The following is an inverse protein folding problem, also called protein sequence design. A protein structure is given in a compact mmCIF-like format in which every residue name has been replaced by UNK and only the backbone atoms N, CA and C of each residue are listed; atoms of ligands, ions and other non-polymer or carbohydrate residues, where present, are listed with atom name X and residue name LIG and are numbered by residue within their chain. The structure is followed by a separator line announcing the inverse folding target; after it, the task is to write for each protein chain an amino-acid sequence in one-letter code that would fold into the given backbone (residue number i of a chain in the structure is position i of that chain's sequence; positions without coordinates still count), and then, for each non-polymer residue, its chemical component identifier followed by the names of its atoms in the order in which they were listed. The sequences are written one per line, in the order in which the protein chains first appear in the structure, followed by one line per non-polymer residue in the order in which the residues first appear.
data_IF_213823859560
#
_entry.id   IF_213823859560
#
_cell.length_a   1.000
_cell.length_b   1.000
_cell.length_c   1.000
_cell.angle_alpha   90.00
_cell.angle_beta   90.00
_cell.angle_gamma   90.00
#
_symmetry.space_group_name_H-M   'P 1'
#
loop_
_entity.id
_entity.type
_entity.pdbx_description
1 polymer ?
#
# COMPACT_ATOMS: atom_id res chain seq x y z
N UNK A 1 9.85 24.65 0.93
CA UNK A 1 10.83 23.93 0.26
C UNK A 1 11.03 22.02 0.45
N UNK A 2 10.31 21.57 0.20
CA UNK A 2 10.33 19.65 0.22
C UNK A 2 11.88 19.08 -0.57
N UNK A 3 12.28 18.42 0.31
CA UNK A 3 13.36 17.75 -0.35
C UNK A 3 12.56 16.45 -0.85
N UNK A 4 13.64 16.15 -2.16
CA UNK A 4 13.21 15.30 -2.50
C UNK A 4 14.18 13.56 -2.40
N UNK A 5 13.18 12.36 -2.40
CA UNK A 5 13.85 11.21 -1.49
C UNK A 5 13.22 9.92 -3.15
N UNK A 6 14.22 9.61 -3.40
CA UNK A 6 14.02 8.31 -4.34
C UNK A 6 13.70 6.96 -3.33
N UNK A 7 12.61 6.92 -3.27
CA UNK A 7 12.14 5.45 -2.43
C UNK A 7 12.49 4.13 -3.43
N UNK A 8 13.38 3.11 -2.42
CA UNK A 8 13.33 1.79 -3.94
C UNK A 8 12.59 0.70 -3.35
N UNK A 9 11.17 0.98 -4.41
CA UNK A 9 9.98 0.01 -4.58
C UNK A 9 10.06 -1.32 -5.46
N UNK A 10 11.15 -2.03 -5.71
CA UNK A 10 11.27 -2.86 -6.22
C UNK A 10 10.69 -4.03 -6.24
N UNK A 11 10.13 -4.79 -7.05
CA UNK A 11 9.27 -5.56 -7.32
C UNK A 11 9.62 -6.90 -6.14
N UNK A 12 8.99 -7.19 -5.27
CA UNK A 12 8.65 -8.53 -4.41
C UNK A 12 7.90 -9.54 -4.72
N UNK A 13 8.75 -10.79 -3.80
CA UNK A 13 7.65 -12.04 -3.91
C UNK A 13 5.87 -11.68 -4.13
N UNK A 14 5.09 -12.47 -4.79
CA UNK A 14 3.84 -12.52 -4.42
C UNK A 14 3.67 -13.71 -2.86
N UNK A 15 2.79 -13.09 -1.76
CA UNK A 15 2.74 -13.70 -0.85
C UNK A 15 0.91 -14.14 -0.90
N UNK A 16 0.32 -13.74 -1.10
CA UNK A 16 -0.71 -14.25 -1.62
C UNK A 16 -1.47 -15.37 -2.59
N UNK A 17 -2.51 -15.47 -2.47
CA UNK A 17 -2.88 -16.89 -3.48
C UNK A 17 -2.74 -16.54 -5.28
N UNK A 18 -2.47 -16.89 -5.98
CA UNK A 18 -2.51 -16.25 -7.60
C UNK A 18 -4.08 -16.35 -7.71
N UNK A 19 -4.22 -15.33 -8.65
CA UNK A 19 -5.22 -14.50 -9.22
C UNK A 19 -6.17 -13.05 -8.40
N UNK A 20 -5.67 -12.73 -6.94
CA UNK A 20 -5.47 -12.49 -5.89
C UNK A 20 -4.71 -11.04 -6.40
N UNK A 21 -3.49 -11.02 -6.96
CA UNK A 21 -2.58 -10.60 -7.04
C UNK A 21 -1.18 -10.86 -8.17
N UNK A 22 -1.57 -9.16 -9.20
CA UNK A 22 -0.97 -9.81 -10.63
C UNK A 22 0.62 -9.22 -10.25
N UNK A 23 1.23 -9.10 -9.21
CA UNK A 23 2.35 -8.81 -8.15
C UNK A 23 3.38 -8.42 -9.81
N UNK A 24 3.11 -7.66 -10.07
CA UNK A 24 3.79 -6.42 -11.06
C UNK A 24 3.64 -7.05 -12.89
N UNK A 25 2.93 -8.01 -12.78
CA UNK A 25 2.82 -8.11 -14.35
C UNK A 25 2.42 -7.93 -15.53
N UNK A 26 2.04 -6.71 -15.09
CA UNK A 26 1.43 -5.79 -16.38
C UNK A 26 2.54 -4.55 -16.54
N UNK A 27 3.35 -3.92 -15.10
CA UNK A 27 4.26 -2.94 -15.27
C UNK A 27 5.05 -3.30 -13.71
N UNK A 28 6.49 -3.57 -13.58
CA UNK A 28 7.47 -3.48 -12.57
C UNK A 28 7.37 -2.19 -11.83
N UNK A 29 7.76 -2.11 -10.39
CA UNK A 29 7.87 -1.22 -9.80
C UNK A 29 9.45 -1.14 -9.75
N UNK A 30 10.29 -0.07 -9.64
CA UNK A 30 11.41 0.24 -8.94
C UNK A 30 11.33 1.41 -8.63
N UNK A 31 10.90 2.82 -8.44
CA UNK A 31 11.54 4.31 -7.60
C UNK A 31 9.74 4.77 -7.55
N UNK A 32 9.58 5.09 -6.14
CA UNK A 32 9.00 6.74 -5.86
C UNK A 32 9.63 7.41 -5.54
N UNK A 33 9.36 8.52 -6.29
CA UNK A 33 9.92 9.79 -5.65
C UNK A 33 9.29 10.21 -4.75
N UNK A 34 9.41 11.21 -3.79
CA UNK A 34 8.57 11.36 -2.42
C UNK A 34 9.00 12.93 -1.69
N UNK A 35 8.32 13.85 -2.17
CA UNK A 35 8.25 14.99 -1.73
C UNK A 35 8.49 14.98 -0.64
N UNK A 36 9.52 14.81 0.26
CA UNK A 36 9.15 14.97 2.31
C UNK A 36 9.26 16.26 2.86
N UNK A 37 8.49 16.19 3.79
CA UNK A 37 8.40 17.46 4.85
C UNK A 37 10.27 17.77 5.47
N UNK A 38 10.22 18.75 5.57
CA UNK A 38 11.53 18.89 6.22
C UNK A 38 11.49 18.44 7.82
N UNK A 39 10.95 17.96 7.93
CA UNK A 39 10.68 17.23 9.71
C UNK A 39 9.09 16.22 9.44
N UNK A 40 10.03 14.82 9.98
CA UNK A 40 8.72 14.19 9.33
C UNK A 40 8.29 14.06 10.70
N UNK A 41 6.64 13.84 10.98
CA UNK A 41 5.91 13.64 11.76
C UNK A 41 5.67 11.77 11.91
N UNK A 42 6.32 11.40 13.30
CA UNK A 42 6.10 9.61 13.04
C UNK A 42 5.32 9.37 14.79
N UNK A 43 4.70 10.50 15.51
CA UNK A 43 3.35 9.84 16.19
C UNK A 43 2.06 9.47 16.09
N UNK A 44 1.98 9.77 14.71
CA UNK A 44 0.27 9.38 14.04
C UNK A 44 0.51 7.96 14.01
N UNK A 45 -0.58 7.22 14.75
CA UNK A 45 -0.97 5.54 14.08
C UNK A 45 -0.96 5.33 12.85
N UNK A 46 -1.02 4.36 12.28
CA UNK A 46 -1.46 3.82 10.74
C UNK A 46 -2.65 3.10 11.45
N UNK A 47 -4.05 3.65 10.50
CA UNK A 47 -5.88 3.18 10.88
C UNK A 47 -6.29 3.63 9.47
N UNK A 48 -7.15 2.34 9.75
CA UNK A 48 -8.03 2.61 8.29
C UNK A 48 -8.61 3.26 7.29
N UNK A 49 -8.48 4.73 8.07
CA UNK A 49 -8.56 5.58 7.31
C UNK A 49 -7.96 6.68 6.10
N UNK A 50 -8.29 6.65 5.47
CA UNK A 50 -7.28 7.54 4.79
C UNK A 50 -6.86 8.74 5.38
N UNK A 51 -5.49 9.50 5.75
CA UNK A 51 -5.12 10.08 6.35
C UNK A 51 -4.85 11.33 5.50
N UNK A 52 -5.08 12.49 6.22
CA UNK A 52 -5.62 13.93 5.31
C UNK A 52 -3.93 14.16 4.76
N UNK A 53 -3.93 14.81 3.36
CA UNK A 53 -2.87 15.39 2.97
C UNK A 53 -1.47 14.23 2.39
N UNK A 54 -2.05 12.97 2.37
CA UNK A 54 -1.70 11.63 1.15
C UNK A 54 -2.29 12.31 -0.11
N UNK A 55 -1.09 12.28 -1.29
CA UNK A 55 -1.52 12.71 -2.29
C UNK A 55 -0.72 12.02 -3.99
N UNK A 56 -0.94 11.83 -4.14
CA UNK A 56 -0.23 11.24 -5.59
C UNK A 56 -0.13 12.84 -6.55
N UNK A 57 0.95 13.23 -7.13
CA UNK A 57 1.26 14.43 -7.70
C UNK A 57 1.38 14.02 -9.10
N UNK A 58 0.25 14.86 -10.29
CA UNK A 58 0.68 14.31 -11.76
C UNK A 58 1.82 15.01 -12.13
N UNK A 59 2.97 14.02 -12.48
CA UNK A 59 4.06 14.94 -13.58
C UNK A 59 3.20 15.76 -14.19
N UNK A 60 2.75 15.28 -15.18
CA UNK A 60 2.60 16.16 -16.25
C UNK A 60 0.90 16.12 -16.65
N UNK A 61 -0.27 16.88 -15.92
CA UNK A 61 -1.44 17.01 -15.85
C UNK A 61 -2.01 16.61 -17.54
N UNK A 62 -1.84 17.48 -17.87
CA UNK A 62 -1.88 17.54 -19.66
C UNK A 62 -1.61 16.40 -20.10
N UNK A 63 -0.34 15.52 -20.19
CA UNK A 63 0.17 14.08 -20.52
C UNK A 63 -0.82 13.49 -20.27
N UNK A 64 -1.37 12.99 -19.11
CA UNK A 64 -2.52 12.33 -18.23
C UNK A 64 -3.63 12.56 -18.11
N UNK A 65 -4.47 13.37 -19.55
CA UNK A 65 -5.50 13.60 -19.21
C UNK A 65 -6.57 12.75 -19.65
N UNK A 66 -6.29 10.81 -19.59
CA UNK A 66 -7.17 10.00 -19.27
C UNK A 66 -7.60 9.42 -18.04
N UNK A 67 -6.80 10.43 -17.01
CA UNK A 67 -6.58 9.85 -15.85
C UNK A 67 -8.33 10.65 -14.51
N UNK A 68 -8.54 9.75 -13.87
CA UNK A 68 -10.02 10.78 -13.15
C UNK A 68 -9.51 12.24 -12.63
N UNK A 69 -9.59 13.03 -13.23
CA UNK A 69 -8.91 14.47 -13.30
C UNK A 69 -9.93 14.79 -11.86
N UNK A 70 -11.19 14.55 -11.77
CA UNK A 70 -12.31 14.86 -11.06
C UNK A 70 -11.80 15.71 -9.67
N UNK A 71 -10.65 15.41 -8.57
CA UNK A 71 -10.96 15.44 -7.49
C UNK A 71 -9.47 16.01 -7.06
N UNK A 72 -8.48 16.72 -8.04
CA UNK A 72 -6.96 16.73 -8.16
C UNK A 72 -6.44 17.78 -6.95
N UNK A 73 -7.42 18.43 -6.69
CA UNK A 73 -6.69 19.63 -5.80
C UNK A 73 -7.29 19.87 -4.03
N UNK A 74 -8.09 18.95 -4.11
CA UNK A 74 -8.94 19.08 -3.20
C UNK A 74 -8.10 18.31 -1.43
N UNK A 75 -6.98 17.82 -1.84
CA UNK A 75 -6.45 16.82 -1.04
C UNK A 75 -5.13 17.11 -0.15
N UNK A 76 -5.00 18.17 -0.83
CA UNK A 76 -3.22 18.62 -0.38
C UNK A 76 -3.20 19.48 0.03
N UNK A 77 -4.06 20.50 1.08
CA UNK A 77 -4.19 21.74 1.71
C UNK A 77 -2.94 21.87 2.93
N UNK A 78 -2.15 22.90 2.16
CA UNK A 78 -0.92 23.20 3.23
C UNK A 78 0.28 22.83 2.81
N UNK A 79 0.15 22.25 1.61
CA UNK A 79 1.36 21.49 0.60
C UNK A 79 2.34 22.71 -0.11
N UNK A 80 1.97 23.88 -0.22
CA UNK A 80 1.90 24.67 -1.15
C UNK A 80 2.03 24.46 -2.60
N UNK A 81 1.19 23.05 -2.98
CA UNK A 81 0.46 22.64 -4.39
C UNK A 81 -0.40 22.89 -5.02
N UNK A 82 -0.72 24.72 -5.10
CA UNK A 82 -1.69 25.53 -5.34
C UNK A 82 -1.83 25.68 -6.83
N UNK A 83 -0.63 24.68 -7.72
CA UNK A 83 -0.91 25.05 -9.15
C UNK A 83 -0.97 23.51 -9.70
N UNK A 84 -0.85 22.37 -8.67
CA UNK A 84 -0.32 21.03 -9.06
C UNK A 84 -1.50 20.45 -9.30
N UNK A 85 -1.98 19.11 -9.88
CA UNK A 85 -3.20 18.31 -10.42
C UNK A 85 -2.09 16.84 -9.33
N UNK A 86 -3.28 16.41 -8.63
CA UNK A 86 -3.19 14.91 -7.67
C UNK A 86 -4.48 14.46 -8.30
N UNK A 87 -3.60 13.04 -7.70
CA UNK A 87 -5.11 11.99 -7.47
C UNK A 87 -5.66 12.06 -6.49
N UNK A 88 -6.86 11.61 -6.11
CA UNK A 88 -7.84 11.62 -5.30
C UNK A 88 -7.30 10.20 -4.35
N UNK A 89 -7.31 10.25 -3.10
CA UNK A 89 -7.20 9.15 -2.50
C UNK A 89 -8.12 7.84 -2.52
N UNK A 90 -9.44 8.01 -3.39
CA UNK A 90 -10.29 6.67 -3.93
C UNK A 90 -10.40 6.65 -5.15
N UNK A 91 -9.24 7.61 -5.93
CA UNK A 91 -9.37 6.98 -7.30
C UNK A 91 -8.54 6.46 -7.63
N UNK A 92 -7.42 5.77 -6.65
CA UNK A 92 -6.28 4.55 -7.31
C UNK A 92 -6.86 3.91 -8.02
N UNK A 93 -8.13 3.13 -7.79
CA UNK A 93 -8.29 1.58 -8.51
C UNK A 93 -8.27 1.93 -9.97
N UNK A 94 -9.46 2.98 -10.39
CA UNK A 94 -9.80 3.64 -11.42
C UNK A 94 -8.64 3.90 -12.07
N UNK A 95 -7.37 4.92 -11.61
CA UNK A 95 -6.40 5.61 -12.56
C UNK A 95 -5.70 3.79 -12.67
N UNK A 96 -5.61 3.02 -11.36
CA UNK A 96 -4.79 1.80 -12.32
C UNK A 96 -4.86 1.15 -13.29
N UNK A 97 -6.32 1.13 -13.53
CA UNK A 97 -7.24 0.28 -14.95
C UNK A 97 -6.97 1.33 -15.80
N UNK A 98 -6.81 2.55 -15.93
CA UNK A 98 -6.44 3.64 -16.70
C UNK A 98 -4.91 3.95 -17.49
N UNK A 99 -4.06 3.45 -16.02
CA UNK A 99 -2.88 3.32 -16.72
C UNK A 99 -2.29 2.45 -17.51
N UNK A 100 -2.99 0.81 -16.60
CA UNK A 100 -2.60 -0.20 -17.69
C UNK A 100 -3.16 -0.17 -19.12
N UNK A 101 -4.23 0.24 -19.41
CA UNK A 101 -5.19 0.44 -20.94
C UNK A 101 -4.11 1.47 -21.57
N UNK A 102 -3.35 2.33 -20.95
CA UNK A 102 -2.81 3.36 -21.60
C UNK A 102 -1.26 2.84 -21.66
N UNK A 103 -0.79 1.90 -20.93
CA UNK A 103 0.55 1.11 -20.91
C UNK A 103 1.62 2.56 -20.51
N UNK A 104 0.93 3.01 -19.16
CA UNK A 104 1.66 4.38 -18.54
C UNK A 104 2.01 3.76 -17.31
N UNK A 105 3.84 3.87 -17.24
CA UNK A 105 4.38 3.30 -15.92
C UNK A 105 3.59 4.62 -14.78
N UNK A 106 3.03 3.77 -13.55
CA UNK A 106 3.15 5.33 -12.43
C UNK A 106 4.22 5.96 -12.12
N UNK A 107 5.34 5.08 -12.12
CA UNK A 107 6.97 6.73 -11.84
C UNK A 107 6.96 7.59 -12.98
N UNK A 108 6.15 7.40 -14.22
CA UNK A 108 6.55 8.87 -15.28
C UNK A 108 5.23 9.07 -15.42
N UNK A 109 3.95 9.17 -14.48
CA UNK A 109 3.27 9.76 -14.12
C UNK A 109 3.32 10.32 -12.73
N UNK A 110 3.40 10.14 -11.63
CA UNK A 110 3.12 10.39 -10.50
C UNK A 110 4.35 10.42 -9.58
N UNK A 111 4.50 11.59 -8.79
CA UNK A 111 5.49 11.31 -7.43
C UNK A 111 4.51 11.65 -6.42
N UNK A 112 5.23 11.59 -5.01
CA UNK A 112 4.23 11.22 -3.76
C UNK A 112 4.29 12.42 -2.95
N UNK A 113 3.50 13.12 -2.38
CA UNK A 113 3.31 14.09 -1.20
C UNK A 113 2.84 13.22 -0.23
N UNK A 114 3.24 13.54 1.15
CA UNK A 114 3.04 12.58 2.55
C UNK A 114 3.24 13.40 2.89
N UNK A 115 3.39 13.65 4.23
CA UNK A 115 3.37 14.74 5.14
C UNK A 115 4.05 13.81 6.86
N UNK A 116 3.75 12.97 7.12
CA UNK A 116 3.32 12.00 8.24
C UNK A 116 4.13 10.67 7.84
N UNK A 117 4.48 9.77 8.88
CA UNK A 117 4.89 8.13 8.84
C UNK A 117 3.61 7.48 8.32
N UNK A 118 2.43 7.87 9.00
CA UNK A 118 0.87 7.23 8.53
C UNK A 118 0.29 7.34 7.15
N UNK A 119 0.82 8.61 6.48
CA UNK A 119 0.37 9.33 5.17
C UNK A 119 1.66 8.68 3.99
N UNK A 120 2.99 8.65 4.60
CA UNK A 120 3.92 7.94 3.86
C UNK A 120 3.69 5.97 3.57
N UNK A 121 3.21 5.44 4.84
CA UNK A 121 2.94 3.67 4.85
C UNK A 121 1.58 3.71 3.53
N UNK A 122 0.44 4.91 3.85
CA UNK A 122 -0.99 4.57 2.98
C UNK A 122 -0.29 5.02 1.38
N UNK A 123 0.56 6.07 1.21
CA UNK A 123 0.86 6.54 0.12
C UNK A 123 1.88 4.90 -1.18
N UNK A 124 3.07 4.14 0.26
CA UNK A 124 3.37 3.06 -0.44
C UNK A 124 2.72 1.69 -0.12
N UNK A 125 1.21 1.86 0.08
CA UNK A 125 0.77 0.81 0.07
C UNK A 125 -0.17 0.55 -1.26
N UNK A 126 -0.98 2.22 -1.90
CA UNK A 126 -1.12 2.61 -2.45
C UNK A 126 -0.64 2.31 -3.97
N UNK A 127 0.54 2.54 -3.70
CA UNK A 127 1.66 2.59 -4.64
C UNK A 127 1.21 1.13 -4.91
N UNK A 128 1.69 0.13 -4.31
CA UNK A 128 1.38 -1.47 -4.24
C UNK A 128 0.06 -1.32 -5.30
N UNK A 129 -0.95 -0.89 -5.26
CA UNK A 129 -2.06 -0.92 -5.76
C UNK A 129 -1.91 -0.77 -7.73
N UNK A 130 -1.16 0.23 -7.86
CA UNK A 130 -0.64 0.49 -9.24
C UNK A 130 -0.34 0.04 -10.28
N UNK A 131 0.45 -1.54 -9.05
CA UNK A 131 1.39 -2.52 -9.83
C UNK A 131 0.47 -3.91 -9.63
N UNK A 132 -1.13 -3.57 -9.16
CA UNK A 132 -1.79 -4.37 -9.05
C UNK A 132 -2.84 -4.51 -10.33
N UNK A 133 -3.19 -5.34 -10.81
CA UNK A 133 -4.48 -5.32 -11.70
C UNK A 133 -5.03 -6.39 -11.93
N UNK A 134 -6.71 -6.41 -11.14
CA UNK A 134 -7.32 -7.57 -11.06
C UNK A 134 -8.81 -7.23 -10.78
N UNK A 135 -9.33 -8.49 -10.45
CA UNK A 135 -10.78 -8.55 -10.10
C UNK A 135 -11.21 -8.37 -8.41
N UNK A 136 -10.25 -8.33 -8.03
CA UNK A 136 -10.32 -7.38 -6.22
C UNK A 136 -11.06 -8.30 -5.56
N UNK A 137 -11.53 -9.35 -5.97
CA UNK A 137 -12.49 -10.37 -4.93
C UNK A 137 -12.07 -10.71 -3.80
N UNK A 138 -11.17 -10.70 -3.20
CA UNK A 138 -10.94 -11.05 -2.33
C UNK A 138 -10.21 -9.79 -1.27
N UNK A 139 -10.57 -8.74 -0.86
CA UNK A 139 -10.09 -7.54 -0.59
C UNK A 139 -9.15 -7.49 0.56
N UNK A 140 -9.45 -8.40 1.75
CA UNK A 140 -8.50 -8.23 3.08
C UNK A 140 -6.78 -9.45 2.29
N UNK A 141 -7.17 -10.37 1.80
CA UNK A 141 -5.95 -10.82 0.85
C UNK A 141 -5.22 -9.95 0.23
N UNK A 142 -5.97 -8.85 -1.18
CA UNK A 142 -4.90 -8.02 -1.62
C UNK A 142 -4.36 -6.73 -0.77
N UNK A 143 -5.32 -6.71 0.22
CA UNK A 143 -4.71 -5.19 1.36
C UNK A 143 -3.36 -5.56 1.80
N UNK A 144 -3.64 -7.45 2.51
CA UNK A 144 -2.66 -7.52 2.95
C UNK A 144 -1.16 -7.81 1.86
N UNK A 145 -1.71 -8.50 1.12
CA UNK A 145 -0.22 -8.08 0.06
C UNK A 145 0.38 -6.71 -0.15
N UNK A 146 -0.57 -5.64 -0.12
CA UNK A 146 -0.86 -4.13 -0.10
C UNK A 146 0.51 -3.99 0.57
N UNK A 147 -0.37 -4.21 2.59
CA UNK A 147 0.81 -3.82 3.61
C UNK A 147 2.09 -4.69 3.58
N UNK A 148 2.27 -5.67 3.48
CA UNK A 148 3.56 -5.96 3.48
C UNK A 148 4.46 -5.68 2.55
N UNK A 149 4.04 -5.28 0.95
CA UNK A 149 4.60 -4.53 0.57
C UNK A 149 5.43 -3.16 0.84
N UNK A 150 4.65 -2.39 0.99
CA UNK A 150 4.57 -0.78 1.56
C UNK A 150 5.32 -0.95 3.15
N UNK A 151 5.41 -1.91 4.13
CA UNK A 151 6.12 -2.40 5.43
C UNK A 151 7.64 -2.87 4.78
N UNK A 152 7.83 -3.35 3.54
CA UNK A 152 9.21 -3.74 3.38
C UNK A 152 10.02 -2.68 2.49
N UNK A 153 9.21 -1.65 1.93
CA UNK A 153 9.64 -0.61 1.08
C UNK A 153 10.35 0.41 2.14
N UNK A 154 9.46 0.55 3.16
CA UNK A 154 9.53 1.04 4.44
C UNK A 154 10.79 1.05 5.19
N UNK A 155 10.76 -0.62 5.33
CA UNK A 155 11.94 -1.00 5.76
C UNK A 155 13.21 -0.52 5.17
N UNK A 156 13.45 -0.87 3.63
CA UNK A 156 14.39 -0.87 2.67
C UNK A 156 14.79 0.62 2.58
N UNK A 157 13.98 1.70 3.14
CA UNK A 157 14.34 2.74 3.09
C UNK A 157 14.40 3.77 4.15
N UNK A 158 14.56 3.12 5.60
CA UNK A 158 14.61 3.26 6.92
C UNK A 158 15.20 4.42 6.79
N UNK A 159 16.35 4.72 6.59
CA UNK A 159 17.81 5.30 6.57
C UNK A 159 17.83 6.65 6.01
N UNK A 160 17.51 6.73 4.68
CA UNK A 160 16.79 7.70 3.58
C UNK A 160 15.84 8.48 4.07
N UNK A 161 14.84 7.73 5.51
CA UNK A 161 13.73 8.74 5.72
C UNK A 161 14.12 9.04 6.51
N UNK A 162 15.00 8.23 7.62
CA UNK A 162 14.83 8.94 9.17
C UNK A 162 14.66 7.78 10.13
N UNK A 163 14.44 7.05 9.70
CA UNK A 163 13.47 5.79 10.57
C UNK A 163 14.23 5.16 11.47
N UNK A 164 13.90 5.07 13.19
CA UNK A 164 14.30 4.04 14.19
C UNK A 164 13.38 2.83 13.69
N UNK A 165 13.92 1.91 14.29
CA UNK A 165 13.80 0.72 14.65
C UNK A 165 12.22 0.88 15.68
N UNK A 166 12.14 1.57 16.60
CA UNK A 166 10.83 1.59 17.09
C UNK A 166 9.66 2.12 16.41
N UNK A 167 10.07 3.13 15.37
CA UNK A 167 9.06 3.90 14.45
C UNK A 167 8.26 2.67 13.26
N UNK A 168 9.49 1.62 12.98
CA UNK A 168 8.82 0.69 12.14
C UNK A 168 8.54 -0.74 13.15
N UNK A 169 8.72 -0.77 14.03
CA UNK A 169 7.79 -1.66 14.88
C UNK A 169 6.54 -1.12 15.30
N UNK A 170 6.48 0.08 15.97
CA UNK A 170 4.99 0.54 15.81
C UNK A 170 4.15 0.26 14.33
N UNK A 171 4.58 0.98 13.16
CA UNK A 171 4.13 0.59 12.10
C UNK A 171 3.83 -0.67 11.61
N UNK A 172 4.57 -1.89 12.13
CA UNK A 172 4.23 -3.29 11.87
C UNK A 172 3.17 -3.53 12.77
N UNK A 173 3.01 -3.17 14.22
CA UNK A 173 2.34 -3.42 14.96
C UNK A 173 0.99 -3.10 14.46
N UNK A 174 0.70 -1.69 13.91
CA UNK A 174 -0.72 -1.17 13.34
C UNK A 174 -1.31 -2.03 11.88
N UNK A 175 -0.46 -2.29 11.38
CA UNK A 175 -0.58 -3.29 9.84
C UNK A 175 -1.11 -4.13 10.77
N UNK A 176 -0.53 -5.29 11.60
CA UNK A 176 -0.55 -6.52 11.99
C UNK A 176 -2.47 -6.66 12.66
N UNK A 177 -2.72 -4.89 13.32
CA UNK A 177 -4.01 -4.77 14.01
C UNK A 177 -5.03 -5.03 12.56
N UNK A 178 -4.79 -3.66 11.63
CA UNK A 178 -5.32 -3.66 10.59
C UNK A 178 -5.78 -4.99 9.55
N UNK A 179 -5.28 -5.22 9.09
CA UNK A 179 -4.58 -7.17 9.02
C UNK A 179 -6.27 -7.69 9.21
N UNK A 180 -5.67 -8.20 10.98
CA UNK A 180 -6.71 -8.46 12.33
C UNK A 180 -8.29 -8.13 12.06
N UNK A 181 -8.55 -6.78 11.54
CA UNK A 181 -9.82 -6.46 11.38
C UNK A 181 -10.35 -6.42 9.89
N UNK A 182 -9.36 -6.13 9.16
CA UNK A 182 -9.93 -6.70 7.56
C UNK A 182 -10.59 -8.09 7.34
N UNK A 183 -9.36 -9.16 7.77
CA UNK A 183 -10.08 -10.73 7.69
C UNK A 183 -11.07 -10.88 9.17
N UNK A 184 -11.32 -9.75 9.92
CA UNK A 184 -12.79 -10.06 10.65
C UNK A 184 -14.40 -9.68 10.10
N UNK A 185 -13.64 -8.07 9.71
CA UNK A 185 -14.65 -8.17 9.18
C UNK A 185 -15.59 -8.47 7.70
N UNK A 186 -14.43 -9.06 7.04
CA UNK A 186 -14.34 -10.07 5.57
C UNK A 186 -15.35 -11.49 6.17
N UNK A 187 -15.06 -12.22 7.33
CA UNK A 187 -15.45 -13.15 7.87
C UNK A 187 -14.75 -14.46 7.51
N UNK A 188 -13.47 -14.03 6.93
CA UNK A 188 -12.47 -14.94 6.75
C UNK A 188 -11.70 -15.03 7.87
N UNK A 189 -10.90 -17.08 7.13
CA UNK A 189 -9.59 -17.06 8.37
C UNK A 189 -8.66 -15.82 7.90
N UNK A 190 -7.69 -15.59 8.35
CA UNK A 190 -6.15 -15.02 8.12
C UNK A 190 -5.16 -16.33 8.15
N UNK A 191 -4.02 -15.75 6.68
CA UNK A 191 -3.89 -17.26 6.24
C UNK A 191 -2.52 -17.46 7.40
N UNK A 192 -2.30 -16.84 8.34
CA UNK A 192 -1.46 -17.24 9.10
C UNK A 192 -2.35 -17.00 10.61
N UNK A 193 -2.06 -17.59 11.51
CA UNK A 193 -2.56 -17.37 12.91
C UNK A 193 -1.66 -16.45 13.71
N UNK A 194 -0.51 -15.86 13.40
CA UNK A 194 0.06 -15.08 14.12
C UNK A 194 0.31 -13.84 13.25
N UNK A 195 -0.47 -12.61 13.13
CA UNK A 195 -0.25 -11.89 11.93
C UNK A 195 1.05 -10.95 12.83
N UNK A 196 0.82 -10.83 13.43
CA UNK A 196 1.81 -9.53 14.21
C UNK A 196 3.53 -10.52 14.12
N UNK A 197 3.54 -11.56 14.62
CA UNK A 197 5.10 -12.24 13.98
C UNK A 197 4.75 -12.24 12.35
N UNK A 198 4.37 -12.42 11.23
CA UNK A 198 4.03 -12.22 10.08
C UNK A 198 4.75 -10.33 9.85
N UNK A 199 4.18 -9.43 10.01
CA UNK A 199 4.46 -8.52 10.35
C UNK A 199 5.59 -7.38 10.98
N UNK A 200 5.91 -8.51 11.81
CA UNK A 200 7.38 -8.21 12.99
C UNK A 200 8.56 -8.53 11.99
N UNK A 201 8.38 -10.06 11.75
CA UNK A 201 8.97 -10.52 10.42
C UNK A 201 9.83 -10.88 9.38
N UNK A 202 10.71 -10.78 8.75
CA UNK A 202 11.34 -10.61 7.76
C UNK A 202 10.27 -10.41 6.27
N UNK A 203 10.03 -10.14 5.01
CA UNK A 203 9.01 -10.27 4.01
C UNK A 203 9.02 -11.68 3.36
N UNK A 204 7.75 -12.35 3.58
CA UNK A 204 8.31 -14.00 3.23
C UNK A 204 8.21 -13.82 1.11
N UNK A 205 9.02 -15.22 1.65
CA UNK A 205 9.77 -15.95 0.19
C UNK A 205 9.40 -16.08 -0.66
N UNK A 206 7.49 -16.99 -0.31
CA UNK A 206 6.58 -17.79 -0.90
C UNK A 206 5.59 -17.42 -0.07
N UNK A 207 4.64 -17.49 -1.42
CA UNK A 207 3.30 -17.82 -0.86
C UNK A 207 2.40 -18.66 0.72
N UNK A 208 1.86 -17.73 1.51
CA UNK A 208 1.33 -17.95 2.71
C UNK A 208 0.65 -18.96 2.47
N UNK A 209 1.05 -19.95 3.00
CA UNK A 209 -0.35 -21.12 3.46
C UNK A 209 -1.59 -21.25 3.74
N UNK A 210 -2.32 -21.55 3.04
CA UNK A 210 -3.91 -21.11 3.73
C UNK A 210 -4.02 -21.91 4.46
N UNK A 211 -4.08 -21.94 6.00
CA UNK A 211 -4.32 -22.83 7.37
C UNK A 211 -5.80 -23.57 6.78
N UNK A 212 -5.65 -24.81 6.14
CA UNK A 212 -6.73 -25.49 5.72
C UNK A 212 -7.55 -25.73 7.07
N UNK A 213 -8.56 -25.24 7.19
CA UNK A 213 -9.41 -25.34 7.85
C UNK A 213 -9.78 -26.52 8.61
N UNK A 214 -9.99 -26.99 9.33
CA UNK A 214 -9.98 -28.35 10.07
C UNK A 214 -11.24 -28.47 9.73
N UNK A 215 -11.90 -29.35 9.38
CA UNK A 215 -12.73 -30.11 8.80
C UNK A 215 -13.11 -30.58 10.17
N UNK A 216 -14.18 -29.97 10.76
CA UNK A 216 -14.43 -30.76 12.22
C UNK A 216 -14.89 -32.15 11.51
N UNK A 217 -14.61 -33.27 12.30
CA UNK A 217 -14.98 -34.59 12.30
C UNK A 217 -16.40 -34.37 13.27
N UNK A 218 -17.11 -34.55 12.53
CA UNK A 218 -18.41 -34.93 13.12
C UNK A 218 -18.54 -36.19 13.88
N UNK A 219 -17.64 -36.67 14.70
CA UNK A 219 -18.02 -37.85 15.94
C UNK A 219 -19.30 -38.31 15.76
N UNK A 220 -19.88 -39.03 15.20
CA UNK A 220 -21.31 -39.82 15.72
C UNK A 220 -21.32 -40.57 15.97
N UNK A 221 -20.74 -40.92 17.29
CA UNK A 221 -20.77 -42.06 18.10
C UNK A 221 -22.76 -42.57 17.90
N UNK A 222 -23.15 -43.48 17.16
CA UNK A 222 -24.30 -44.08 17.24
C UNK A 222 -23.63 -45.16 18.45
N UNK A 223 -24.90 -45.15 19.11
CA UNK A 223 -25.47 -46.00 20.35
C UNK A 223 -24.75 -48.12 20.49
#
# INVERSE_FOLDING_TARGET
MHDVVMLETPPLPRVVDDGVFDAYGWCASDVLEWRRPRVLSTERRVESANPPGLVFVLRDASAHAFLPRELARLHAFGYGLDDEEALAPWAIDDATDRLYEHRARPHDVFWLAAPALDTLVWGLHDWAHFHNHGPFDRPAMTELQCDLLALAWLRRNARAIGLDDAALGRVAHDLAALSRGRFADEGVAAPVPDLDALFSGPYPAAPLAQGHGGSTASFHSSV
#
